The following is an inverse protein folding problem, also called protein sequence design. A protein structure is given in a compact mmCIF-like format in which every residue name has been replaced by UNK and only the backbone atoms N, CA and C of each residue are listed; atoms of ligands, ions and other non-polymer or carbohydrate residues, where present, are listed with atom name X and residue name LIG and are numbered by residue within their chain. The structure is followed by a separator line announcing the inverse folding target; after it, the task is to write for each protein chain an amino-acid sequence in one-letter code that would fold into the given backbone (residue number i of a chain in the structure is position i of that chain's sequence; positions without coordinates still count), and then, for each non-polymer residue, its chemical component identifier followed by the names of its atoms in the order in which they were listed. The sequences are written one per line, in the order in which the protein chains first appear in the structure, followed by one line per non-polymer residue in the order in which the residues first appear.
data_IF_703109804435
#
_entry.id   IF_703109804435
#
_cell.length_a   1.000
_cell.length_b   1.000
_cell.length_c   1.000
_cell.angle_alpha   90.00
_cell.angle_beta   90.00
_cell.angle_gamma   90.00
#
_symmetry.space_group_name_H-M   'P 1'
#
loop_
_entity.id
_entity.type
_entity.pdbx_description
1 polymer ?
#
# COMPACT_ATOMS: atom_id res chain seq x y z
N UNK A 1 21.62 -25.86 -5.16
CA UNK A 1 20.35 -25.36 -5.25
C UNK A 1 20.45 -23.85 -5.09
N UNK A 2 19.99 -23.06 -5.68
CA UNK A 2 20.36 -21.63 -4.85
C UNK A 2 19.18 -21.35 -3.95
N UNK A 3 20.03 -20.26 -3.21
CA UNK A 3 19.46 -20.18 -1.89
C UNK A 3 18.12 -19.26 -2.42
N UNK A 4 18.52 -18.40 -3.24
CA UNK A 4 17.37 -17.25 -3.76
C UNK A 4 15.95 -17.97 -3.64
N UNK A 5 16.29 -19.30 -4.59
CA UNK A 5 15.12 -20.48 -5.19
C UNK A 5 14.15 -21.02 -3.65
N UNK A 6 15.08 -21.15 -2.70
CA UNK A 6 14.38 -21.68 -1.52
C UNK A 6 13.85 -20.73 -0.84
N UNK A 7 14.39 -20.04 -0.73
CA UNK A 7 13.78 -18.32 -0.35
C UNK A 7 12.26 -17.75 -1.09
N UNK A 8 11.97 -18.02 -2.04
CA UNK A 8 11.17 -17.41 -2.70
C UNK A 8 9.85 -18.54 -2.31
N UNK A 9 10.26 -20.19 -2.53
CA UNK A 9 9.34 -21.14 -2.50
C UNK A 9 9.30 -21.12 -0.81
N UNK A 10 9.95 -20.84 0.12
CA UNK A 10 9.62 -20.76 1.68
C UNK A 10 8.23 -19.56 1.45
N UNK A 11 8.37 -18.35 1.26
CA UNK A 11 7.54 -16.63 1.05
C UNK A 11 6.11 -17.85 0.12
N UNK A 12 6.24 -18.12 -0.66
CA UNK A 12 5.50 -18.86 -1.24
C UNK A 12 4.16 -19.82 -0.16
N UNK A 13 5.12 -20.76 0.50
CA UNK A 13 4.39 -21.74 1.61
C UNK A 13 3.60 -20.52 2.46
N UNK A 14 4.52 -20.08 2.97
CA UNK A 14 4.06 -18.93 4.17
C UNK A 14 2.92 -17.81 3.82
N UNK A 15 2.29 -18.33 2.79
CA UNK A 15 1.65 -16.74 2.38
C UNK A 15 0.32 -16.86 2.79
N UNK A 16 -0.29 -18.48 2.99
CA UNK A 16 -1.55 -18.41 3.21
C UNK A 16 -1.66 -18.19 5.15
N UNK A 17 -0.85 -18.25 5.98
CA UNK A 17 -0.70 -18.44 7.26
C UNK A 17 -0.16 -17.45 7.24
N UNK A 18 0.30 -16.28 6.89
CA UNK A 18 0.39 -14.75 6.91
C UNK A 18 -0.81 -13.86 6.65
N UNK A 19 -1.61 -14.13 5.56
CA UNK A 19 -2.66 -13.69 5.04
C UNK A 19 -3.82 -14.05 6.37
N UNK A 20 -3.89 -15.20 6.70
CA UNK A 20 -4.74 -15.73 7.94
C UNK A 20 -4.35 -14.55 9.46
N UNK A 21 -3.20 -14.57 9.77
CA UNK A 21 -2.81 -13.74 10.73
C UNK A 21 -3.23 -12.37 10.42
N UNK A 22 -3.12 -11.39 9.34
CA UNK A 22 -2.97 -10.19 8.89
C UNK A 22 -4.59 -10.39 9.03
N UNK A 23 -5.34 -11.16 8.63
CA UNK A 23 -6.98 -10.93 8.39
C UNK A 23 -7.35 -10.95 9.91
N UNK A 24 -7.18 -11.81 11.31
CA UNK A 24 -6.94 -12.13 12.47
C UNK A 24 -6.57 -10.85 13.03
N UNK A 25 -5.67 -10.37 12.61
CA UNK A 25 -5.18 -9.00 13.81
C UNK A 25 -5.22 -7.41 12.90
N UNK A 26 -6.20 -7.53 12.08
CA UNK A 26 -6.40 -6.17 11.00
C UNK A 26 -7.20 -5.24 11.89
N UNK A 27 -7.49 -5.09 12.63
CA UNK A 27 -7.90 -3.90 13.62
C UNK A 27 -6.63 -3.16 14.48
N UNK A 28 -5.90 -4.28 14.72
CA UNK A 28 -4.98 -3.84 15.82
C UNK A 28 -3.99 -3.31 14.29
N UNK A 29 -3.48 -3.92 13.64
CA UNK A 29 -2.73 -3.55 12.30
C UNK A 29 -2.98 -2.25 11.66
N UNK A 30 -3.85 -1.71 11.45
CA UNK A 30 -4.29 -0.64 10.94
C UNK A 30 -5.20 0.32 11.46
N UNK A 31 -4.92 0.19 12.78
CA UNK A 31 -5.70 0.79 13.90
C UNK A 31 -5.52 2.87 14.17
N UNK A 32 -4.09 2.71 13.58
CA UNK A 32 -3.65 3.88 13.84
C UNK A 32 -3.88 4.43 12.60
N UNK A 33 -3.66 4.18 11.26
CA UNK A 33 -4.57 4.52 10.15
C UNK A 33 -5.85 4.71 10.14
N UNK A 34 -6.18 4.01 10.52
CA UNK A 34 -8.02 4.15 10.85
C UNK A 34 -8.46 5.37 11.82
N UNK A 35 -7.57 5.64 12.55
CA UNK A 35 -7.63 6.72 13.22
C UNK A 35 -7.58 7.83 12.32
N UNK A 36 -6.18 8.18 11.95
CA UNK A 36 -5.76 9.42 11.12
C UNK A 36 -6.76 9.01 9.89
N UNK A 37 -7.33 8.26 9.18
CA UNK A 37 -8.29 8.45 8.24
C UNK A 37 -9.65 9.32 8.77
N UNK A 38 -10.05 9.01 10.03
CA UNK A 38 -11.51 8.99 10.33
C UNK A 38 -11.63 10.60 10.93
N UNK A 39 -10.12 11.02 11.30
CA UNK A 39 -10.23 12.71 11.87
C UNK A 39 -9.96 13.64 10.68
N UNK A 40 -9.95 13.38 9.66
CA UNK A 40 -10.50 14.71 8.21
C UNK A 40 -11.63 13.58 7.32
N UNK A 41 -11.91 14.29 6.50
CA UNK A 41 -13.01 14.15 5.24
C UNK A 41 -12.06 14.38 3.91
N UNK A 42 -11.29 12.99 4.09
CA UNK A 42 -10.89 12.96 2.64
C UNK A 42 -11.29 12.65 1.51
N UNK A 43 -11.34 13.61 0.01
CA UNK A 43 -11.65 13.38 -1.32
C UNK A 43 -11.32 12.60 -2.16
N UNK A 44 -10.16 11.79 -1.65
CA UNK A 44 -9.33 10.72 -2.62
C UNK A 44 -8.37 10.43 -1.76
N UNK A 45 -7.75 8.87 -1.77
CA UNK A 45 -6.39 8.35 -1.63
C UNK A 45 -5.67 7.84 -2.65
N UNK A 46 -4.28 8.11 -2.78
CA UNK A 46 -3.35 7.65 -3.35
C UNK A 46 -2.19 6.53 -2.71
N UNK A 47 -2.32 5.52 -3.29
CA UNK A 47 -1.70 4.38 -2.79
C UNK A 47 -0.68 4.57 -3.90
N UNK A 48 0.36 4.33 -3.25
CA UNK A 48 2.25 4.85 -4.35
C UNK A 48 3.05 3.77 -3.93
N UNK A 49 2.99 2.41 -4.64
CA UNK A 49 3.80 1.50 -4.86
C UNK A 49 4.49 1.02 -6.11
N UNK A 50 5.66 -0.14 -6.08
CA UNK A 50 5.70 -0.45 -7.43
C UNK A 50 6.23 -2.14 -7.00
N UNK A 51 6.38 -2.87 -8.41
CA UNK A 51 6.71 -4.33 -8.04
C UNK A 51 5.45 -4.69 -7.92
N UNK A 52 5.21 -6.22 -7.21
CA UNK A 52 4.13 -6.93 -6.72
C UNK A 52 3.59 -5.80 -5.56
N UNK A 53 4.09 -4.90 -4.93
CA UNK A 53 3.26 -3.92 -4.32
C UNK A 53 2.10 -3.19 -5.08
N UNK A 54 2.69 -2.95 -6.13
CA UNK A 54 1.41 -2.15 -7.19
C UNK A 54 0.85 -3.10 -7.40
N UNK A 55 1.18 -4.35 -7.83
CA UNK A 55 -0.11 -5.15 -8.02
C UNK A 55 -1.38 -5.48 -7.10
N UNK A 56 -0.38 -5.67 -5.57
CA UNK A 56 -1.78 -5.27 -4.63
C UNK A 56 -2.40 -4.71 -4.24
N UNK A 57 -2.04 -2.99 -4.66
CA UNK A 57 -2.52 -2.36 -4.59
C UNK A 57 -4.02 -1.93 -5.87
N UNK A 58 -3.72 -2.57 -6.67
CA UNK A 58 -4.50 -2.61 -8.09
C UNK A 58 -5.21 -3.65 -7.56
N UNK A 59 -5.53 -4.37 -6.90
CA UNK A 59 -5.85 -5.83 -7.01
C UNK A 59 -7.17 -5.15 -5.79
N UNK A 60 -6.41 -4.26 -4.41
CA UNK A 60 -7.69 -4.06 -3.52
C UNK A 60 -8.32 -2.40 -3.68
N UNK A 61 -7.72 -2.02 -5.19
CA UNK A 61 -8.45 -0.47 -5.37
C UNK A 61 -10.04 -0.14 -5.65
N UNK A 62 -10.63 -1.23 -5.95
CA UNK A 62 -11.83 -1.16 -6.75
C UNK A 62 -13.10 -0.92 -5.28
N UNK A 63 -12.08 -2.75 -4.39
CA UNK A 63 -13.02 -2.87 -3.02
C UNK A 63 -13.17 -1.67 -2.03
N UNK A 64 -11.38 -0.70 -1.97
CA UNK A 64 -11.59 0.41 -1.13
C UNK A 64 -12.26 1.78 -1.65
N UNK A 65 -12.41 1.57 -3.19
CA UNK A 65 -13.25 3.17 -3.60
C UNK A 65 -15.17 2.77 -3.21
N UNK A 66 -15.45 1.22 -3.07
CA UNK A 66 -16.68 0.85 -2.78
C UNK A 66 -17.38 0.88 -1.46
N UNK A 67 -15.90 0.87 -0.55
CA UNK A 67 -16.28 0.53 0.94
C UNK A 67 -15.90 1.91 1.16
N UNK A 68 -14.83 2.74 0.84
CA UNK A 68 -14.82 4.25 1.47
C UNK A 68 -15.49 5.28 0.66
N UNK A 69 -15.93 4.85 -0.10
CA UNK A 69 -16.64 6.02 -1.12
C UNK A 69 -16.06 7.26 -1.86
N UNK A 70 -15.03 7.35 -2.00
CA UNK A 70 -13.79 8.17 -2.63
C UNK A 70 -13.16 7.12 -3.46
N UNK A 71 -12.88 8.13 -4.74
CA UNK A 71 -11.83 7.35 -6.12
C UNK A 71 -10.41 7.57 -4.73
N UNK A 72 -9.92 5.73 -5.34
CA UNK A 72 -8.72 5.12 -4.69
C UNK A 72 -7.70 5.42 -6.06
N UNK A 73 -6.44 6.25 -6.21
CA UNK A 73 -5.60 6.10 -7.47
C UNK A 73 -4.14 5.37 -6.71
N UNK A 74 -4.30 4.56 -7.80
CA UNK A 74 -2.46 3.56 -7.62
C UNK A 74 -1.50 4.09 -8.57
N UNK A 75 -0.48 4.38 -8.13
CA UNK A 75 0.39 5.34 -8.94
C UNK A 75 1.82 5.06 -8.61
N UNK A 76 2.82 4.65 -9.43
CA UNK A 76 4.29 4.23 -9.39
C UNK A 76 4.86 5.33 -8.78
N UNK A 77 6.03 5.14 -7.68
CA UNK A 77 6.42 6.35 -6.68
C UNK A 77 7.10 7.46 -8.37
N UNK A 78 7.84 6.99 -8.91
CA UNK A 78 8.44 7.84 -10.37
C UNK A 78 7.54 8.71 -10.75
N UNK A 79 6.38 8.25 -10.94
CA UNK A 79 5.29 8.80 -11.28
C UNK A 79 4.70 10.03 -10.56
N UNK A 80 4.36 9.61 -9.22
CA UNK A 80 4.05 10.38 -8.58
C UNK A 80 5.42 11.56 -7.89
N UNK A 81 6.33 11.39 -7.94
CA UNK A 81 7.70 12.13 -7.70
C UNK A 81 7.42 13.72 -8.83
N UNK A 82 7.84 12.86 -10.09
CA UNK A 82 7.68 13.51 -11.19
C UNK A 82 7.06 14.29 -12.04
N UNK A 83 5.34 13.42 -12.03
CA UNK A 83 4.01 14.10 -12.57
C UNK A 83 3.13 14.09 -11.85
N UNK A 84 2.73 13.68 -10.53
CA UNK A 84 1.75 13.94 -10.15
C UNK A 84 1.63 14.43 -8.89
N UNK A 85 1.84 15.73 -8.65
CA UNK A 85 2.18 16.50 -7.51
C UNK A 85 0.96 17.25 -6.76
N UNK A 86 -0.15 17.17 -7.26
CA UNK A 86 -1.52 17.73 -6.75
C UNK A 86 -2.27 17.20 -5.43
N UNK A 87 -0.78 17.46 -4.64
CA UNK A 87 -1.48 17.11 -2.98
C UNK A 87 -1.47 17.99 -2.26
N UNK A 88 -3.01 17.84 -1.56
CA UNK A 88 -3.64 18.53 -0.87
C UNK A 88 -3.94 17.97 0.53
N UNK A 89 -3.79 18.45 1.86
CA UNK A 89 -4.02 18.04 2.85
C UNK A 89 -5.53 17.20 2.87
N UNK A 90 -6.13 17.13 1.59
CA UNK A 90 -7.37 16.43 1.82
C UNK A 90 -7.09 14.78 1.20
N UNK A 91 -5.60 14.71 0.70
CA UNK A 91 -5.54 13.14 0.05
C UNK A 91 -4.70 12.71 0.84
N UNK A 92 -4.82 11.17 1.77
CA UNK A 92 -3.79 10.62 1.95
C UNK A 92 -2.96 10.23 1.09
N UNK A 93 -1.83 9.68 1.43
CA UNK A 93 -1.36 9.50 0.61
C UNK A 93 -0.34 7.82 1.04
N UNK A 94 -0.64 6.85 0.68
CA UNK A 94 -0.30 5.75 1.47
C UNK A 94 1.03 5.33 0.56
N UNK A 95 2.00 5.16 1.04
CA UNK A 95 3.48 4.66 0.60
C UNK A 95 3.51 3.11 1.08
N UNK A 96 3.35 2.06 0.02
CA UNK A 96 3.70 0.52 -0.07
C UNK A 96 4.94 0.05 -0.22
N UNK A 97 5.64 -0.27 0.95
CA UNK A 97 7.26 -0.79 0.73
C UNK A 97 6.94 -2.55 1.40
N UNK A 98 7.70 -3.38 0.94
CA UNK A 98 7.61 -4.75 1.60
C UNK A 98 9.01 -4.59 2.40
N UNK A 99 10.46 -4.13 1.77
CA UNK A 99 11.57 -3.91 2.63
C UNK A 99 11.54 -2.39 3.36
N UNK A 100 10.70 -1.86 3.32
CA UNK A 100 11.03 -0.12 3.36
C UNK A 100 12.11 0.53 3.19
N UNK A 101 12.56 -0.45 2.15
CA UNK A 101 14.18 -0.03 1.18
C UNK A 101 14.06 0.93 -0.24
N UNK A 102 12.74 0.91 -0.66
CA UNK A 102 12.95 0.72 -1.88
C UNK A 102 13.22 2.25 -2.70
N UNK A 103 14.06 2.91 -3.10
CA UNK A 103 14.89 4.60 -2.58
C UNK A 103 13.49 5.17 -3.86
N UNK A 104 12.66 5.18 -4.68
CA UNK A 104 11.79 5.76 -5.20
C UNK A 104 10.38 6.25 -4.30
N UNK A 105 10.14 4.82 -3.09
CA UNK A 105 9.52 4.57 -2.61
C UNK A 105 9.79 5.99 -1.39
N UNK A 106 11.08 5.77 -1.17
CA UNK A 106 11.54 6.67 -0.09
C UNK A 106 11.50 8.03 -0.19
N UNK A 107 11.71 8.29 -1.54
CA UNK A 107 11.63 10.14 -2.39
C UNK A 107 10.51 10.70 -2.25
N UNK A 108 9.00 9.28 -2.12
CA UNK A 108 7.64 9.47 -2.26
C UNK A 108 7.05 10.36 -0.95
N UNK A 109 8.14 10.14 0.23
CA UNK A 109 8.03 10.47 1.19
C UNK A 109 8.14 11.64 1.73
N UNK A 110 9.01 12.45 1.06
CA UNK A 110 9.77 13.47 1.20
C UNK A 110 9.09 14.91 0.45
#
# INVERSE_FOLDING_TARGET
MDSGELSMKRYILETPDTVRHNIACSEELTHKMTELYLKRMYRSIWLVACGSSCNAALCARYLMQKLLGVPVRVVTPFTFNHYEHDITERYPVVCISQSGCSTNTIESLQ
#
